data_IF_807288637260
#
_entry.id   IF_807288637260
#
_cell.length_a   1.000
_cell.length_b   1.000
_cell.length_c   1.000
_cell.angle_alpha   90.00
_cell.angle_beta   90.00
_cell.angle_gamma   90.00
#
_symmetry.space_group_name_H-M   'P 1'
#
loop_
_entity.id
_entity.type
_entity.pdbx_description
1 polymer ?
#
# COMPACT_ATOMS: atom_id res chain seq x y z
N UNK A 1 9.83 -46.78 -7.23
CA UNK A 1 8.67 -46.53 -6.00
C UNK A 1 9.21 -46.95 -4.75
N UNK A 2 9.56 -45.38 -4.54
CA UNK A 2 10.52 -45.67 -2.55
C UNK A 2 9.91 -44.01 -2.61
N UNK A 3 8.78 -44.24 -1.54
CA UNK A 3 7.39 -43.26 -1.38
C UNK A 3 8.81 -43.61 0.12
N UNK A 4 9.68 -42.40 0.58
CA UNK A 4 10.18 -42.08 1.86
C UNK A 4 9.28 -40.62 1.83
N UNK A 5 8.05 -39.91 2.19
CA UNK A 5 7.95 -39.19 2.08
C UNK A 5 7.39 -39.53 4.06
N UNK A 6 8.21 -38.31 4.99
CA UNK A 6 7.75 -37.99 6.32
C UNK A 6 7.71 -38.81 7.19
N UNK A 7 9.16 -38.94 8.23
CA UNK A 7 8.25 -39.35 9.79
C UNK A 7 8.63 -38.20 10.62
N UNK A 8 8.60 -37.10 9.88
CA UNK A 8 8.62 -35.99 10.97
C UNK A 8 6.95 -35.84 11.32
N UNK A 9 6.74 -36.45 12.91
CA UNK A 9 5.47 -36.40 13.63
C UNK A 9 5.42 -35.52 14.80
N UNK A 10 5.37 -34.08 14.56
CA UNK A 10 5.49 -33.19 16.04
C UNK A 10 4.88 -33.52 17.42
N UNK A 11 3.94 -34.17 17.04
CA UNK A 11 2.74 -34.78 17.95
C UNK A 11 3.11 -35.61 19.33
N UNK A 12 4.37 -35.17 20.12
CA UNK A 12 5.03 -36.07 21.29
C UNK A 12 4.47 -35.89 22.44
N UNK A 13 4.49 -36.68 23.40
CA UNK A 13 3.87 -36.72 24.68
C UNK A 13 5.08 -35.35 25.50
N UNK A 14 6.08 -35.14 25.17
CA UNK A 14 6.89 -34.53 25.71
C UNK A 14 6.11 -32.81 25.23
N UNK A 15 5.82 -32.31 24.18
CA UNK A 15 5.67 -31.24 23.43
C UNK A 15 4.00 -31.15 23.79
N UNK A 16 3.36 -32.03 24.27
CA UNK A 16 1.50 -32.00 24.69
C UNK A 16 1.73 -31.46 26.03
N UNK A 17 2.62 -31.80 26.64
CA UNK A 17 3.01 -31.63 28.21
C UNK A 17 3.84 -29.80 28.33
N UNK A 18 4.43 -29.31 27.27
CA UNK A 18 5.02 -27.88 27.20
C UNK A 18 3.87 -27.48 26.69
N UNK A 19 2.97 -27.56 26.34
CA UNK A 19 1.56 -26.72 25.29
C UNK A 19 0.54 -26.59 26.55
N UNK A 20 0.37 -27.69 27.56
CA UNK A 20 -0.66 -27.46 29.02
C UNK A 20 -0.03 -26.64 30.00
N UNK A 21 1.54 -26.91 29.86
CA UNK A 21 2.53 -25.94 30.81
C UNK A 21 2.66 -24.49 30.39
N UNK A 22 2.51 -24.07 29.24
CA UNK A 22 2.29 -22.93 28.38
C UNK A 22 1.12 -22.58 28.61
N UNK A 23 0.06 -23.32 28.73
CA UNK A 23 -1.20 -22.49 28.73
C UNK A 23 -1.74 -22.39 30.06
N UNK A 24 -1.28 -23.01 31.22
CA UNK A 24 -1.29 -22.87 32.69
C UNK A 24 -0.49 -21.32 32.86
N UNK A 25 0.73 -21.03 32.71
CA UNK A 25 1.38 -19.83 32.61
C UNK A 25 0.38 -18.78 31.84
N UNK A 26 0.13 -18.66 30.88
CA UNK A 26 -1.09 -17.70 29.87
C UNK A 26 -2.27 -17.47 30.87
N UNK A 27 -2.73 -18.68 31.64
CA UNK A 27 -4.09 -18.72 32.46
C UNK A 27 -3.96 -17.70 33.25
N UNK A 28 -2.82 -18.23 34.71
CA UNK A 28 -2.27 -17.35 35.30
C UNK A 28 -1.89 -15.94 34.94
N UNK A 29 -1.25 -15.45 34.31
CA UNK A 29 -1.27 -13.88 33.56
C UNK A 29 -2.66 -13.39 33.35
N UNK A 30 -3.40 -14.34 32.70
CA UNK A 30 -4.79 -13.46 32.43
C UNK A 30 -5.09 -12.92 34.07
N UNK A 31 -5.13 -14.01 34.76
CA UNK A 31 -6.04 -14.06 35.99
C UNK A 31 -5.61 -12.63 36.63
N UNK A 32 -3.99 -12.55 36.65
CA UNK A 32 -3.57 -11.91 38.12
C UNK A 32 -3.54 -10.36 37.28
N UNK A 33 -4.06 -9.97 35.33
CA UNK A 33 -3.99 -9.08 35.37
C UNK A 33 -5.25 -8.32 35.65
N UNK A 34 -6.43 -9.53 35.26
CA UNK A 34 -7.76 -9.01 35.58
C UNK A 34 -7.77 -8.91 37.21
N UNK A 35 -6.95 -9.44 37.82
CA UNK A 35 -7.12 -9.14 39.42
C UNK A 35 -6.94 -7.30 39.88
N UNK A 36 -5.29 -7.41 38.89
CA UNK A 36 -5.00 -6.30 39.30
C UNK A 36 -6.00 -4.86 38.62
N UNK A 37 -6.39 -5.12 37.46
CA UNK A 37 -7.66 -4.33 37.01
C UNK A 37 -8.59 -3.54 37.80
N UNK A 38 -9.52 -5.35 38.13
CA UNK A 38 -10.52 -5.17 39.09
C UNK A 38 -10.30 -4.78 40.49
N UNK A 39 -8.63 -4.82 41.00
CA UNK A 39 -9.08 -4.01 42.28
C UNK A 39 -7.75 -2.20 42.05
N UNK A 40 -8.16 -2.09 41.21
CA UNK A 40 -7.70 -0.62 40.96
C UNK A 40 -8.36 0.27 41.54
N UNK A 41 -8.62 1.63 42.34
CA UNK A 41 -9.61 2.62 42.73
C UNK A 41 -9.61 3.80 42.63
N UNK A 42 -7.58 4.39 41.99
CA UNK A 42 -7.21 5.16 41.42
C UNK A 42 -5.78 5.25 40.56
N UNK A 43 -6.01 6.14 40.16
CA UNK A 43 -4.37 6.29 39.55
C UNK A 43 -3.39 6.30 39.85
N UNK A 44 -3.28 5.96 40.88
CA UNK A 44 -1.67 5.42 42.09
C UNK A 44 -1.50 4.33 41.65
N UNK A 45 -3.08 3.18 41.05
CA UNK A 45 -2.83 1.70 41.33
C UNK A 45 -2.53 1.35 39.48
N UNK A 46 -2.13 2.50 38.78
CA UNK A 46 -2.12 2.55 37.26
C UNK A 46 -0.91 1.65 37.07
N UNK A 47 0.64 1.71 37.65
CA UNK A 47 1.82 0.98 38.09
C UNK A 47 1.24 -0.10 38.21
N UNK A 48 -0.05 -1.04 39.05
CA UNK A 48 0.34 -2.27 39.48
C UNK A 48 -0.80 -3.01 37.96
N UNK A 49 -1.56 -2.42 37.39
CA UNK A 49 -2.06 -2.73 35.91
C UNK A 49 -0.94 -2.66 34.98
N UNK A 50 0.17 -1.77 34.78
CA UNK A 50 0.74 -2.04 33.72
C UNK A 50 1.98 -3.25 34.14
N UNK A 51 2.38 -2.77 35.40
CA UNK A 51 3.13 -4.74 35.30
C UNK A 51 2.75 -5.93 35.39
N UNK A 52 1.11 -5.91 35.79
CA UNK A 52 0.62 -7.35 35.53
C UNK A 52 -0.09 -6.98 33.66
N UNK A 53 0.47 -6.41 33.07
CA UNK A 53 0.09 -6.24 31.82
C UNK A 53 0.88 -6.94 30.71
N UNK A 54 2.12 -6.68 31.44
CA UNK A 54 3.37 -6.37 30.87
C UNK A 54 3.86 -8.23 30.79
N UNK A 55 3.06 -8.80 31.53
CA UNK A 55 3.66 -10.35 31.58
C UNK A 55 2.37 -11.09 30.68
N UNK A 56 1.25 -10.31 30.05
CA UNK A 56 0.28 -11.09 29.14
C UNK A 56 1.21 -11.60 27.96
N UNK A 57 2.00 -10.39 27.00
CA UNK A 57 2.44 -10.65 26.06
C UNK A 57 3.56 -11.76 25.72
N UNK A 58 4.21 -11.91 26.49
CA UNK A 58 5.41 -12.66 26.95
C UNK A 58 4.81 -14.43 27.36
N UNK A 59 3.60 -14.59 27.76
CA UNK A 59 3.05 -15.61 28.23
C UNK A 59 1.94 -15.96 26.91
N UNK A 60 1.91 -15.46 25.93
CA UNK A 60 0.81 -15.48 25.25
C UNK A 60 1.74 -16.51 24.11
N UNK A 61 2.88 -15.56 23.39
CA UNK A 61 3.86 -15.50 22.68
C UNK A 61 4.65 -16.74 22.77
N UNK A 62 4.77 -17.36 24.63
CA UNK A 62 5.55 -18.90 24.86
C UNK A 62 4.16 -19.95 24.53
N UNK A 63 2.85 -19.44 24.90
CA UNK A 63 1.98 -20.37 24.28
C UNK A 63 2.03 -21.21 22.82
N UNK A 64 2.15 -19.78 22.15
CA UNK A 64 2.11 -19.84 20.46
C UNK A 64 3.01 -20.67 20.27
N UNK A 65 4.15 -20.59 20.48
CA UNK A 65 5.85 -21.05 20.18
C UNK A 65 5.46 -22.41 20.94
N UNK A 66 4.97 -22.74 21.92
CA UNK A 66 4.82 -24.28 22.23
C UNK A 66 3.69 -25.16 21.54
N UNK A 67 2.63 -24.56 21.19
CA UNK A 67 1.94 -25.04 20.14
C UNK A 67 2.37 -25.47 18.89
N UNK A 68 3.47 -24.38 18.34
CA UNK A 68 3.72 -24.19 16.84
C UNK A 68 4.83 -25.49 17.24
N UNK A 69 6.12 -25.60 17.68
CA UNK A 69 6.28 -26.72 18.29
C UNK A 69 6.03 -28.06 17.98
N UNK A 70 4.62 -28.02 18.87
CA UNK A 70 4.30 -29.29 19.20
C UNK A 70 2.94 -29.69 18.04
N UNK A 71 2.56 -29.14 17.18
CA UNK A 71 1.55 -29.29 16.20
C UNK A 71 2.25 -28.58 14.20
N UNK A 72 3.24 -28.24 14.57
CA UNK A 72 3.41 -27.32 13.04
C UNK A 72 2.62 -26.61 12.68
N UNK A 73 1.50 -26.40 13.73
CA UNK A 73 0.39 -25.03 13.29
C UNK A 73 0.96 -23.91 13.70
N UNK A 74 0.75 -22.98 12.88
CA UNK A 74 0.81 -21.29 13.83
C UNK A 74 -0.23 -20.38 14.08
N UNK A 75 -0.06 -19.59 14.60
CA UNK A 75 -1.11 -18.85 15.34
C UNK A 75 -2.50 -19.47 16.60
N UNK A 76 -2.21 -19.40 17.57
CA UNK A 76 -3.44 -20.13 18.46
C UNK A 76 -4.49 -19.34 18.45
N UNK A 77 -4.50 -17.73 18.15
CA UNK A 77 -5.87 -16.61 17.93
C UNK A 77 -5.50 -16.18 16.54
N UNK A 78 -4.95 -17.20 15.71
CA UNK A 78 -5.34 -16.95 14.25
C UNK A 78 -7.00 -16.63 13.84
N UNK A 79 -8.05 -17.38 14.29
CA UNK A 79 -8.92 -17.59 13.75
C UNK A 79 -9.81 -15.90 14.88
N UNK A 80 -9.26 -14.91 16.11
CA UNK A 80 -9.45 -13.91 16.37
C UNK A 80 -8.68 -12.77 15.51
N UNK A 81 -7.77 -12.80 15.26
CA UNK A 81 -7.56 -12.05 14.05
C UNK A 81 -8.36 -11.86 13.08
N UNK A 82 -8.90 -12.92 12.73
CA UNK A 82 -10.11 -12.63 11.12
C UNK A 82 -11.52 -12.25 12.33
N UNK A 83 -11.35 -12.38 12.97
CA UNK A 83 -12.77 -11.95 14.13
C UNK A 83 -12.34 -10.46 14.66
N UNK A 84 -11.16 -9.88 14.10
CA UNK A 84 -11.05 -8.65 14.90
C UNK A 84 -10.66 -7.76 13.15
N UNK A 85 -10.31 -8.50 12.46
CA UNK A 85 -10.66 -7.78 10.85
C UNK A 85 -12.00 -8.11 10.61
N UNK A 86 -12.86 -8.78 10.94
CA UNK A 86 -14.44 -8.70 11.00
C UNK A 86 -15.34 -7.41 11.49
N UNK A 87 -14.58 -6.56 12.02
CA UNK A 87 -15.08 -5.31 12.27
C UNK A 87 -14.87 -4.21 11.06
N UNK A 88 -13.93 -4.70 9.90
CA UNK A 88 -13.92 -3.86 8.83
C UNK A 88 -13.91 -4.80 7.53
N UNK A 89 -14.41 -6.18 7.76
CA UNK A 89 -14.71 -6.84 6.27
C UNK A 89 -15.76 -7.88 6.66
N UNK A 90 -16.86 -7.15 6.24
CA UNK A 90 -18.31 -8.18 5.65
C UNK A 90 -18.03 -8.76 4.46
N UNK A 91 -17.24 -9.68 4.58
CA UNK A 91 -17.41 -10.32 3.10
C UNK A 91 -18.60 -10.89 2.96
N UNK A 92 -19.14 -10.47 2.20
CA UNK A 92 -20.14 -10.66 1.43
C UNK A 92 -20.34 -11.76 0.87
N UNK A 93 -21.53 -13.25 1.02
CA UNK A 93 -21.19 -14.29 0.12
C UNK A 93 -21.25 -14.34 -1.47
N UNK A 94 -20.00 -14.39 -1.63
CA UNK A 94 -19.67 -14.17 -3.39
C UNK A 94 -20.83 -15.20 -4.08
N UNK A 95 -21.88 -14.10 -4.34
CA UNK A 95 -22.90 -13.92 -5.51
C UNK A 95 -21.65 -13.23 -6.54
N UNK A 96 -21.33 -14.41 -7.43
CA UNK A 96 -20.21 -13.57 -8.50
C UNK A 96 -20.37 -11.97 -9.13
N UNK A 97 -19.99 -11.41 -8.21
CA UNK A 97 -20.22 -9.91 -8.80
C UNK A 97 -19.12 -9.91 -9.87
N UNK A 98 -19.48 -9.50 -11.43
CA UNK A 98 -18.30 -9.99 -12.33
C UNK A 98 -17.90 -8.81 -12.07
N UNK A 99 -16.09 -8.97 -11.83
CA UNK A 99 -15.38 -8.10 -10.82
C UNK A 99 -15.52 -6.92 -12.16
N UNK A 100 -15.83 -5.49 -11.12
CA UNK A 100 -15.87 -4.33 -11.70
C UNK A 100 -14.31 -3.76 -11.44
N UNK A 101 -13.29 -5.20 -12.53
CA UNK A 101 -11.59 -4.75 -12.25
C UNK A 101 -11.41 -2.95 -12.83
N UNK A 102 -11.16 -2.32 -11.88
CA UNK A 102 -10.36 -0.90 -12.36
C UNK A 102 -9.81 -1.31 -12.89
N UNK A 103 -8.96 -0.33 -13.59
CA UNK A 103 -7.41 -0.24 -14.39
C UNK A 103 -7.01 1.03 -14.19
N UNK A 104 -5.68 1.45 -13.46
CA UNK A 104 -5.10 2.42 -13.18
C UNK A 104 -3.89 2.13 -14.27
N UNK A 105 -4.20 3.38 -15.32
CA UNK A 105 -2.79 3.37 -16.32
C UNK A 105 -1.31 4.34 -15.93
N UNK A 106 -0.60 3.76 -15.10
CA UNK A 106 0.70 4.53 -14.83
C UNK A 106 1.81 5.18 -15.87
N UNK A 107 1.68 6.24 -16.11
CA UNK A 107 3.09 6.73 -17.24
C UNK A 107 3.93 7.51 -16.73
N UNK A 108 5.30 7.12 -16.88
CA UNK A 108 6.35 7.76 -17.01
C UNK A 108 7.12 8.10 -17.93
N UNK A 109 7.58 8.95 -18.33
CA UNK A 109 8.29 9.38 -19.56
C UNK A 109 9.19 10.41 -19.18
N UNK A 110 10.83 10.14 -18.96
CA UNK A 110 12.16 10.96 -18.83
C UNK A 110 12.35 11.55 -20.42
N UNK A 111 12.25 12.69 -19.79
CA UNK A 111 13.08 13.80 -21.47
C UNK A 111 14.11 14.14 -20.68
N UNK A 112 15.02 14.69 -21.57
CA UNK A 112 16.64 15.49 -21.61
C UNK A 112 16.07 16.76 -22.17
N UNK A 113 16.19 18.12 -21.00
CA UNK A 113 15.97 19.44 -22.13
C UNK A 113 17.32 19.61 -22.47
N UNK A 114 17.07 20.00 -24.15
CA UNK A 114 18.81 19.97 -24.66
C UNK A 114 18.47 21.56 -24.82
N UNK A 115 17.11 22.20 -24.87
CA UNK A 115 16.76 23.71 -25.42
C UNK A 115 15.70 24.08 -24.52
N UNK A 116 16.13 24.80 -23.09
CA UNK A 116 15.10 24.94 -22.35
C UNK A 116 14.33 26.67 -22.99
N UNK A 117 14.65 27.54 -23.72
CA UNK A 117 14.06 28.37 -24.83
C UNK A 117 13.13 28.02 -25.40
N UNK A 118 13.00 27.04 -26.20
CA UNK A 118 12.62 26.29 -27.06
C UNK A 118 11.47 25.65 -27.19
N UNK A 119 11.19 24.92 -25.44
CA UNK A 119 10.55 24.33 -24.59
C UNK A 119 9.67 25.94 -24.35
N UNK A 120 9.98 26.68 -23.67
CA UNK A 120 9.39 27.88 -22.74
C UNK A 120 8.60 28.77 -23.97
N UNK A 121 9.03 29.12 -25.41
CA UNK A 121 8.23 29.05 -26.41
C UNK A 121 7.24 28.80 -27.20
N UNK A 122 7.33 27.12 -27.16
CA UNK A 122 6.02 26.26 -27.02
C UNK A 122 4.88 26.36 -26.31
N UNK A 123 5.67 26.40 -24.62
CA UNK A 123 4.63 26.67 -23.75
C UNK A 123 3.97 27.62 -24.18
N UNK A 124 4.31 29.16 -24.19
CA UNK A 124 3.24 30.32 -24.24
C UNK A 124 2.76 29.90 -25.92
N UNK A 125 3.15 29.56 -26.89
CA UNK A 125 2.15 28.73 -28.21
C UNK A 125 1.14 28.46 -27.82
N UNK A 126 1.40 27.04 -26.90
CA UNK A 126 0.40 26.27 -26.28
C UNK A 126 -0.59 27.23 -25.56
N UNK A 127 -0.33 28.15 -24.80
CA UNK A 127 -1.16 29.18 -23.67
C UNK A 127 -1.84 29.64 -24.76
N UNK A 128 -1.68 30.46 -25.78
CA UNK A 128 -2.36 31.45 -26.79
C UNK A 128 -3.44 30.40 -27.56
N UNK A 129 -2.82 29.33 -27.77
CA UNK A 129 -4.13 28.51 -28.14
C UNK A 129 -5.18 28.19 -27.45
N UNK A 130 -4.91 27.67 -26.13
CA UNK A 130 -5.83 27.56 -25.48
C UNK A 130 -6.83 28.77 -25.34
N UNK A 131 -6.24 29.79 -24.99
CA UNK A 131 -6.67 31.05 -24.73
C UNK A 131 -6.04 32.38 -25.70
N UNK A 132 -7.13 31.90 -26.82
CA UNK A 132 -6.69 33.17 -28.12
C UNK A 132 -7.28 34.48 -27.56
N UNK A 133 -7.91 35.12 -26.78
CA UNK A 133 -7.98 36.54 -26.72
C UNK A 133 -6.91 37.28 -25.89
N UNK A 134 -6.13 36.31 -25.20
CA UNK A 134 -4.78 36.82 -24.31
C UNK A 134 -3.47 37.16 -25.59
N UNK A 135 -2.64 38.09 -24.76
CA UNK A 135 -1.47 38.41 -25.55
C UNK A 135 0.00 37.65 -25.21
N UNK A 136 0.52 37.88 -26.36
CA UNK A 136 1.99 37.19 -25.62
C UNK A 136 2.92 37.20 -23.83
N UNK A 137 2.48 38.94 -24.01
CA UNK A 137 3.29 39.31 -22.47
C UNK A 137 2.25 38.55 -21.31
N UNK A 138 0.93 38.32 -21.18
CA UNK A 138 0.12 37.41 -20.86
C UNK A 138 1.04 36.20 -20.66
N UNK A 139 0.96 35.36 -22.00
CA UNK A 139 0.98 33.83 -22.03
C UNK A 139 2.88 34.04 -21.41
N UNK A 140 3.43 35.27 -21.59
CA UNK A 140 4.70 35.13 -21.23
C UNK A 140 4.91 35.28 -18.98
N UNK A 141 3.78 36.12 -18.79
CA UNK A 141 3.85 36.01 -16.59
C UNK A 141 3.35 34.51 -16.83
N UNK A 142 2.22 33.89 -17.17
CA UNK A 142 1.94 32.45 -17.20
C UNK A 142 2.77 31.50 -17.04
N UNK A 143 3.82 31.18 -18.43
CA UNK A 143 4.73 30.51 -19.02
C UNK A 143 6.11 31.08 -18.35
N UNK A 144 6.41 31.40 -16.82
CA UNK A 144 7.59 31.84 -16.35
C UNK A 144 8.51 30.83 -16.43
N UNK A 145 8.15 29.74 -15.75
CA UNK A 145 8.96 28.41 -15.57
C UNK A 145 8.68 27.02 -16.67
N UNK A 146 9.86 26.45 -16.99
CA UNK A 146 9.42 24.97 -17.74
C UNK A 146 8.62 24.43 -16.97
N UNK A 147 8.27 24.00 -15.81
CA UNK A 147 6.79 23.87 -15.58
C UNK A 147 5.92 23.79 -15.98
N UNK A 148 5.98 25.35 -15.83
CA UNK A 148 4.65 25.91 -16.24
C UNK A 148 4.22 25.38 -18.41
N UNK A 149 5.37 25.95 -18.84
CA UNK A 149 5.56 25.37 -20.20
C UNK A 149 4.95 23.69 -20.58
N UNK A 150 5.77 22.48 -19.76
CA UNK A 150 5.09 21.84 -19.85
C UNK A 150 3.40 21.23 -19.77
N UNK A 151 3.09 21.85 -18.38
CA UNK A 151 1.60 21.89 -18.41
C UNK A 151 0.73 22.68 -19.52
N UNK A 152 1.21 23.65 -20.24
CA UNK A 152 0.68 24.62 -20.94
C UNK A 152 0.45 23.91 -22.60
N UNK A 153 1.23 22.88 -22.72
CA UNK A 153 1.92 21.97 -23.30
C UNK A 153 0.62 20.37 -23.67
N UNK A 154 0.46 19.76 -22.06
CA UNK A 154 0.17 18.80 -21.78
C UNK A 154 -1.43 19.46 -21.62
N UNK A 155 -1.80 20.72 -21.25
CA UNK A 155 -3.18 21.02 -21.22
C UNK A 155 -3.67 20.90 -22.76
N UNK A 156 -2.95 21.48 -23.49
CA UNK A 156 -3.45 22.20 -25.04
C UNK A 156 -3.53 20.68 -26.11
N UNK A 157 -2.86 20.21 -25.81
CA UNK A 157 -2.45 19.08 -26.97
C UNK A 157 -2.44 17.37 -26.14
N UNK A 158 -2.15 17.30 -25.07
CA UNK A 158 -2.08 16.24 -24.59
C UNK A 158 -0.38 15.55 -24.25
N UNK A 159 -0.28 15.43 -22.54
CA UNK A 159 0.99 14.60 -22.45
C UNK A 159 1.80 13.67 -23.43
N UNK A 160 1.10 13.39 -24.46
CA UNK A 160 1.75 12.33 -25.14
C UNK A 160 2.47 13.52 -26.31
N UNK A 161 2.14 14.90 -26.43
CA UNK A 161 2.78 15.65 -27.68
C UNK A 161 3.94 16.08 -27.52
N UNK A 162 4.52 15.80 -25.89
CA UNK A 162 6.12 16.31 -25.23
C UNK A 162 7.00 15.19 -26.42
N UNK A 163 6.71 13.99 -26.82
CA UNK A 163 7.89 14.07 -27.59
C UNK A 163 8.15 14.57 -28.55
N UNK A 164 7.04 15.79 -29.40
CA UNK A 164 7.67 16.31 -30.36
C UNK A 164 8.20 17.69 -30.21
N UNK A 165 8.29 18.37 -29.22
CA UNK A 165 8.53 19.64 -28.78
C UNK A 165 9.88 20.12 -28.79
N UNK A 166 10.18 21.21 -29.58
CA UNK A 166 11.61 21.28 -29.88
C UNK A 166 12.04 21.35 -28.39
N UNK A 167 13.04 21.46 -28.26
CA UNK A 167 14.23 21.30 -27.31
C UNK A 167 13.91 20.09 -26.22
N UNK A 168 12.52 19.28 -26.44
CA UNK A 168 13.16 17.72 -25.57
C UNK A 168 13.53 16.65 -26.50
N UNK A 169 14.42 15.60 -25.79
CA UNK A 169 14.56 14.86 -26.46
C UNK A 169 14.53 13.38 -25.22
N UNK A 170 13.70 12.47 -25.86
CA UNK A 170 12.99 11.54 -25.33
C UNK A 170 14.18 10.37 -24.91
N UNK A 171 14.19 10.21 -23.74
CA UNK A 171 15.46 9.02 -23.13
C UNK A 171 15.04 7.98 -22.23
N UNK A 172 13.44 7.54 -21.92
CA UNK A 172 13.16 6.41 -21.79
C UNK A 172 11.39 6.90 -21.38
N UNK A 173 10.83 5.65 -21.33
CA UNK A 173 9.23 5.42 -21.27
C UNK A 173 9.03 4.55 -20.46
N UNK A 174 7.79 4.44 -19.69
CA UNK A 174 7.18 3.12 -19.11
C UNK A 174 5.85 3.23 -18.72
N UNK A 175 5.13 2.87 -18.95
CA UNK A 175 4.08 2.23 -18.95
C UNK A 175 3.32 0.83 -18.68
N UNK A 176 2.40 1.50 -16.79
CA UNK A 176 2.33 0.22 -16.65
C UNK A 176 0.55 0.09 -16.06
N UNK A 177 -0.29 -1.07 -16.53
CA UNK A 177 -1.14 -0.58 -16.51
C UNK A 177 -1.77 -2.24 -15.34
N UNK A 178 -2.37 -1.45 -14.04
CA UNK A 178 -2.48 -1.90 -12.64
C UNK A 178 -3.88 -2.38 -12.55
N UNK A 179 -4.30 -3.49 -12.16
CA UNK A 179 -5.88 -3.79 -11.65
C UNK A 179 -6.12 -2.49 -10.38
N UNK A 180 -7.16 -2.59 -10.29
CA UNK A 180 -7.86 -1.74 -9.12
C UNK A 180 -9.26 -2.67 -8.20
N UNK A 181 -8.78 -2.16 -7.34
CA UNK A 181 -10.59 -2.71 -6.76
C UNK A 181 -11.59 -0.92 -6.78
N UNK A 182 -10.82 0.04 -6.71
CA UNK A 182 -11.28 1.01 -6.39
C UNK A 182 -10.62 2.17 -7.82
N UNK A 183 -11.50 2.83 -8.23
CA UNK A 183 -11.26 3.82 -9.48
C UNK A 183 -11.45 5.24 -8.57
N UNK A 184 -10.46 6.26 -8.92
CA UNK A 184 -10.48 7.70 -8.75
C UNK A 184 -11.70 8.08 -9.11
N UNK A 185 -12.41 8.68 -7.76
CA UNK A 185 -13.35 8.82 -8.34
C UNK A 185 -13.66 10.52 -8.28
N UNK A 186 -14.80 11.67 -8.78
CA UNK A 186 -15.00 12.84 -9.20
C UNK A 186 -14.50 13.89 -8.13
N UNK A 187 -15.04 13.46 -7.02
CA UNK A 187 -13.80 14.44 -5.71
C UNK A 187 -12.97 14.26 -5.77
N UNK A 188 -11.47 15.06 -5.57
CA UNK A 188 -10.26 14.83 -5.49
C UNK A 188 -10.31 14.48 -3.81
N UNK A 189 -10.96 15.17 -2.89
CA UNK A 189 -10.80 14.81 -1.61
C UNK A 189 -10.92 14.05 -0.83
N UNK A 190 -11.43 12.92 -1.86
CA UNK A 190 -11.45 11.20 -1.40
C UNK A 190 -10.71 10.47 -2.15
N UNK A 191 -9.46 11.29 -2.96
CA UNK A 191 -8.55 10.34 -3.21
C UNK A 191 -7.11 9.93 -2.53
N UNK A 192 -6.62 8.79 -3.03
CA UNK A 192 -5.50 8.37 -2.06
C UNK A 192 -4.63 9.55 -2.14
N UNK A 193 -3.85 9.42 -1.01
CA UNK A 193 -2.98 10.54 -0.94
C UNK A 193 -1.49 9.93 -1.74
N UNK A 194 -1.02 8.77 -2.15
CA UNK A 194 -0.69 8.01 -2.97
C UNK A 194 -1.46 7.72 -4.35
N UNK A 195 -1.24 8.41 -5.23
CA UNK A 195 -1.77 8.27 -6.33
C UNK A 195 -0.97 7.55 -7.60
N UNK A 196 0.33 7.41 -6.87
CA UNK A 196 1.33 6.46 -8.05
C UNK A 196 1.55 5.05 -7.09
N UNK A 197 1.43 5.01 -5.91
CA UNK A 197 0.98 3.85 -5.13
C UNK A 197 0.23 2.61 -5.22
N UNK A 198 1.05 1.17 -5.92
CA UNK A 198 -0.38 0.14 -6.15
C UNK A 198 0.26 -0.68 -5.77
N UNK A 199 -0.92 -1.99 -4.97
CA UNK A 199 -0.72 -3.09 -4.11
C UNK A 199 -1.33 -4.11 -5.25
N UNK A 200 -2.24 -3.92 -6.27
CA UNK A 200 -3.06 -4.64 -7.06
C UNK A 200 -1.66 -5.07 -8.17
N UNK A 201 -2.30 -6.13 -8.63
CA UNK A 201 -1.48 -6.87 -9.52
C UNK A 201 -1.32 -6.73 -10.91
N UNK A 202 0.03 -6.13 -11.52
CA UNK A 202 0.41 -5.72 -12.58
C UNK A 202 0.13 -6.72 -13.73
N UNK A 203 -1.30 -5.91 -14.67
CA UNK A 203 -1.28 -6.69 -16.01
C UNK A 203 -0.95 -6.82 -16.71
N UNK A 204 -0.18 -5.49 -17.25
CA UNK A 204 0.71 -5.13 -17.83
C UNK A 204 2.18 -4.24 -18.46
N UNK A 205 2.90 -4.43 -18.43
CA UNK A 205 4.30 -3.73 -18.64
C UNK A 205 4.84 -2.94 -19.85
N UNK A 206 5.14 -2.01 -20.19
CA UNK A 206 5.76 -1.65 -21.51
C UNK A 206 6.59 -0.73 -21.03
N UNK A 207 8.49 -1.08 -21.56
CA UNK A 207 9.39 0.11 -21.58
C UNK A 207 9.79 0.04 -22.78
N UNK A 208 9.77 1.50 -22.99
CA UNK A 208 10.40 1.97 -24.07
C UNK A 208 12.14 2.58 -24.16
N UNK A 209 13.07 2.53 -25.03
CA UNK A 209 14.29 2.67 -24.62
C UNK A 209 14.18 3.65 -25.91
N UNK A 210 14.59 4.90 -25.60
CA UNK A 210 14.96 5.80 -26.95
C UNK A 210 16.57 5.83 -26.85
N UNK A 211 16.83 4.77 -28.05
CA UNK A 211 18.05 4.74 -28.22
C UNK A 211 19.66 6.47 -28.59
N UNK A 212 20.40 6.28 -27.72
CA UNK A 212 21.31 7.65 -28.09
C UNK A 212 21.43 7.87 -29.52
#
# INVERSE_FOLDING_TARGET
MSDDEDDFTPWTPDGAARVRAAAAELTAAITAHAEAVAAGTSEKDTEKVFTAGDQLLPALLAYADAQFEYTGTTFPLGPLYDLVDDEEDDEDEEEEEPPSTGVSILQRQDYRVTDAEAVMAAGRAAYLRSWPDDDEATAAEDVSHLGRALYQIGHADGWAKLGDVEGLWPVGASVVVVDREDTLGPDEGEWPEDLYAHDGEVLFEQRDLYGK
#
